data_IF_139801590043
#
_entry.id   IF_139801590043
#
_cell.length_a   1.000
_cell.length_b   1.000
_cell.length_c   1.000
_cell.angle_alpha   90.00
_cell.angle_beta   90.00
_cell.angle_gamma   90.00
#
_symmetry.space_group_name_H-M   'P 1'
#
loop_
_entity.id
_entity.type
_entity.pdbx_description
1 polymer ?
#
# COMPACT_ATOMS: atom_id res chain seq x y z
N UNK A 1 19.98 42.68 16.73
CA UNK A 1 20.15 41.08 17.92
C UNK A 1 19.03 40.69 18.46
N UNK A 2 18.20 40.12 17.80
CA UNK A 2 17.23 39.22 18.79
C UNK A 2 17.12 37.86 18.29
N UNK A 3 17.51 36.99 18.94
CA UNK A 3 17.86 35.41 18.31
C UNK A 3 16.52 34.66 18.97
N UNK A 4 15.92 34.75 18.00
CA UNK A 4 14.90 33.71 17.54
C UNK A 4 15.07 32.19 18.00
N UNK A 5 15.37 31.65 19.08
CA UNK A 5 15.69 30.48 19.52
C UNK A 5 14.82 29.24 18.75
N UNK A 6 15.98 28.73 17.72
CA UNK A 6 15.58 27.41 16.95
C UNK A 6 14.99 25.97 17.91
N UNK A 7 14.11 25.75 18.00
CA UNK A 7 13.35 25.10 18.97
C UNK A 7 14.23 23.73 18.09
N UNK A 8 14.99 22.94 18.79
CA UNK A 8 16.63 22.04 18.38
C UNK A 8 15.42 20.95 18.26
N UNK A 9 14.14 20.38 18.58
CA UNK A 9 13.52 19.31 18.46
C UNK A 9 12.88 18.75 17.50
N UNK A 10 13.07 19.40 16.38
CA UNK A 10 12.28 19.37 15.26
C UNK A 10 13.25 19.08 14.19
N UNK A 11 14.73 18.81 14.13
CA UNK A 11 15.54 18.57 13.38
C UNK A 11 16.15 17.54 12.65
N UNK A 12 15.31 16.73 12.16
CA UNK A 12 15.73 15.51 11.39
C UNK A 12 16.12 16.11 9.75
N UNK A 13 15.03 17.06 9.29
CA UNK A 13 15.29 17.71 7.85
C UNK A 13 16.21 19.17 7.84
N UNK A 14 17.13 19.01 8.85
CA UNK A 14 18.36 20.27 8.63
C UNK A 14 18.91 20.45 7.68
N UNK A 15 18.79 20.10 6.69
CA UNK A 15 18.86 20.62 5.15
C UNK A 15 17.40 21.47 4.33
N UNK A 16 16.60 20.74 4.67
CA UNK A 16 15.65 21.24 4.32
C UNK A 16 14.93 22.94 4.14
N UNK A 17 14.64 23.54 3.43
CA UNK A 17 13.79 24.72 3.41
C UNK A 17 12.60 24.66 2.47
N UNK A 18 12.04 25.74 3.01
CA UNK A 18 10.76 26.31 2.22
C UNK A 18 10.80 27.11 1.26
N UNK A 19 10.69 27.11 -0.18
CA UNK A 19 11.03 27.57 -1.01
C UNK A 19 9.22 28.15 -1.91
N UNK A 20 9.42 29.49 -2.62
CA UNK A 20 8.95 29.52 -3.42
C UNK A 20 9.01 29.91 -4.92
N UNK A 21 8.49 28.65 -5.70
CA UNK A 21 9.07 28.72 -7.33
C UNK A 21 8.31 29.51 -7.28
N UNK A 22 8.92 29.93 -9.21
CA UNK A 22 8.36 30.41 -9.96
C UNK A 22 8.03 29.49 -10.82
N UNK A 23 6.30 30.44 -11.33
CA UNK A 23 5.66 29.81 -12.70
C UNK A 23 5.90 28.14 -13.31
N UNK A 24 7.75 28.82 -14.39
CA UNK A 24 8.21 27.49 -14.69
C UNK A 24 9.08 26.50 -13.41
N UNK A 25 9.61 27.08 -12.71
CA UNK A 25 9.95 25.87 -11.58
C UNK A 25 8.32 25.20 -10.98
N UNK A 26 7.27 25.41 -11.24
CA UNK A 26 6.33 24.90 -10.36
C UNK A 26 5.70 23.75 -11.87
N UNK A 27 6.04 24.03 -13.10
CA UNK A 27 6.06 22.96 -14.15
C UNK A 27 6.79 22.29 -13.88
N UNK A 28 8.49 22.38 -14.01
CA UNK A 28 9.18 21.10 -13.80
C UNK A 28 8.85 20.13 -12.82
N UNK A 29 8.65 20.76 -11.66
CA UNK A 29 8.10 20.28 -10.08
C UNK A 29 7.15 19.18 -10.39
N UNK A 30 6.16 19.46 -11.33
CA UNK A 30 4.59 19.15 -11.76
C UNK A 30 5.50 17.67 -12.60
N UNK A 31 6.38 17.70 -13.71
CA UNK A 31 6.45 16.96 -14.97
C UNK A 31 7.31 15.92 -13.38
N UNK A 32 8.38 16.28 -12.53
CA UNK A 32 8.93 15.28 -11.84
C UNK A 32 8.00 14.25 -10.88
N UNK A 33 7.20 15.36 -10.77
CA UNK A 33 5.86 14.53 -9.47
C UNK A 33 5.09 13.30 -10.16
N UNK A 34 5.31 13.59 -11.57
CA UNK A 34 4.59 12.85 -12.76
C UNK A 34 5.49 11.39 -13.18
N UNK A 35 6.54 12.07 -13.06
CA UNK A 35 7.92 10.83 -13.61
C UNK A 35 8.02 10.07 -12.38
N UNK A 36 7.77 9.95 -11.41
CA UNK A 36 8.07 9.67 -9.76
C UNK A 36 7.31 8.56 -10.08
N UNK A 37 5.53 8.90 -9.62
CA UNK A 37 4.14 8.24 -9.86
C UNK A 37 4.43 7.01 -10.66
N UNK A 38 4.65 7.39 -12.21
CA UNK A 38 4.84 6.51 -13.15
C UNK A 38 6.46 5.44 -12.97
N UNK A 39 7.17 5.91 -12.44
CA UNK A 39 8.35 4.77 -11.77
C UNK A 39 8.05 4.37 -11.12
N UNK A 40 7.25 4.46 -10.34
CA UNK A 40 6.22 3.52 -9.21
C UNK A 40 5.50 2.48 -9.63
N UNK A 41 4.97 2.94 -10.01
CA UNK A 41 4.45 1.98 -11.43
C UNK A 41 4.83 0.95 -12.05
N UNK A 42 5.88 1.40 -12.55
CA UNK A 42 6.53 0.22 -13.58
C UNK A 42 7.28 -0.05 -13.00
N UNK A 43 8.01 0.44 -11.77
CA UNK A 43 8.87 -0.63 -10.78
C UNK A 43 7.82 -1.48 -10.45
N UNK A 44 6.93 -1.52 -9.90
CA UNK A 44 5.66 -2.66 -9.46
C UNK A 44 5.60 -3.64 -10.57
N UNK A 45 5.52 -3.33 -11.89
CA UNK A 45 5.37 -4.31 -13.14
C UNK A 45 7.06 -5.26 -13.25
N UNK A 46 7.78 -4.72 -13.13
CA UNK A 46 9.25 -5.33 -12.70
C UNK A 46 9.32 -5.76 -11.62
N UNK A 47 8.65 -5.66 -10.37
CA UNK A 47 9.05 -6.90 -9.26
C UNK A 47 7.66 -7.97 -9.98
N UNK A 48 6.69 -7.82 -10.39
CA UNK A 48 6.04 -8.89 -10.48
C UNK A 48 6.82 -9.82 -11.30
N UNK A 49 7.62 -9.47 -12.79
CA UNK A 49 8.29 -10.12 -13.43
C UNK A 49 9.15 -10.47 -12.59
N UNK A 50 10.26 -10.20 -12.02
CA UNK A 50 11.40 -10.53 -11.17
C UNK A 50 11.07 -11.43 -10.51
N UNK A 51 9.53 -11.66 -9.36
CA UNK A 51 9.04 -12.52 -9.19
C UNK A 51 8.57 -13.69 -9.77
N UNK A 52 8.17 -13.39 -10.94
CA UNK A 52 7.85 -14.55 -11.84
C UNK A 52 9.15 -15.40 -12.23
N UNK A 53 10.07 -14.58 -12.79
CA UNK A 53 11.04 -15.50 -12.94
C UNK A 53 11.76 -16.27 -11.45
N UNK A 54 12.08 -15.58 -10.93
CA UNK A 54 12.25 -16.31 -9.74
C UNK A 54 11.70 -17.77 -9.40
N UNK A 55 10.39 -17.27 -9.27
CA UNK A 55 9.65 -18.73 -8.88
C UNK A 55 9.48 -19.85 -10.02
N UNK A 56 9.86 -19.39 -11.65
CA UNK A 56 10.05 -20.10 -12.56
C UNK A 56 11.32 -21.08 -12.55
N UNK A 57 12.51 -20.37 -11.86
CA UNK A 57 13.42 -20.97 -11.73
C UNK A 57 13.53 -22.13 -10.67
N UNK A 58 12.68 -21.59 -9.81
CA UNK A 58 12.74 -22.10 -8.81
C UNK A 58 12.27 -23.75 -9.15
N UNK A 59 11.01 -23.30 -9.20
CA UNK A 59 10.05 -24.63 -9.72
C UNK A 59 10.92 -25.54 -11.11
N UNK A 60 11.81 -25.66 -11.67
CA UNK A 60 12.55 -26.01 -12.67
C UNK A 60 13.75 -27.00 -12.07
N UNK A 61 14.20 -25.92 -10.27
CA UNK A 61 15.38 -26.91 -9.57
C UNK A 61 14.85 -27.99 -8.81
N UNK A 62 13.20 -27.62 -8.65
CA UNK A 62 13.13 -29.08 -8.09
C UNK A 62 12.46 -30.24 -8.86
N UNK A 63 11.80 -29.97 -10.12
CA UNK A 63 11.83 -31.11 -11.05
C UNK A 63 12.86 -31.19 -10.90
N UNK A 64 13.90 -30.90 -11.85
CA UNK A 64 15.15 -31.59 -11.83
C UNK A 64 15.95 -32.32 -10.54
N UNK A 65 15.41 -31.78 -9.61
CA UNK A 65 16.17 -32.96 -8.52
C UNK A 65 15.26 -34.10 -7.85
N UNK A 66 14.10 -33.83 -8.05
CA UNK A 66 12.66 -35.23 -8.29
C UNK A 66 13.23 -36.15 -9.39
N UNK A 67 13.25 -35.95 -10.84
CA UNK A 67 13.91 -36.78 -11.34
C UNK A 67 15.17 -37.37 -11.44
N UNK A 68 16.00 -37.29 -10.14
CA UNK A 68 17.04 -38.34 -10.27
C UNK A 68 17.69 -38.71 -8.68
N UNK A 69 16.57 -39.64 -8.01
CA UNK A 69 16.51 -40.26 -6.81
C UNK A 69 15.31 -40.93 -6.39
N UNK A 70 16.18 -42.22 -6.90
CA UNK A 70 15.43 -43.57 -6.25
C UNK A 70 15.46 -43.64 -4.63
N UNK A 71 14.85 -42.64 -3.72
CA UNK A 71 15.37 -42.63 -2.72
C UNK A 71 13.83 -42.32 -1.67
N UNK A 72 13.22 -42.80 -0.67
CA UNK A 72 11.91 -42.62 0.21
C UNK A 72 12.05 -41.14 0.67
N UNK A 73 10.88 -40.51 0.37
CA UNK A 73 10.50 -38.79 0.73
C UNK A 73 10.66 -38.48 1.49
N UNK A 74 11.89 -38.24 2.66
CA UNK A 74 11.73 -37.73 4.07
C UNK A 74 12.57 -36.09 4.18
N UNK A 75 12.63 -35.57 2.65
CA UNK A 75 12.90 -34.30 2.81
C UNK A 75 12.22 -33.28 2.82
N UNK A 76 11.47 -33.46 4.09
CA UNK A 76 11.06 -31.57 4.44
C UNK A 76 11.76 -31.46 5.29
N UNK A 77 12.62 -30.90 4.40
CA UNK A 77 13.53 -29.97 4.69
C UNK A 77 13.10 -28.18 5.78
N UNK A 78 13.55 -28.20 6.60
CA UNK A 78 13.49 -27.45 7.19
C UNK A 78 13.30 -26.19 6.52
N UNK A 79 11.71 -25.71 6.82
CA UNK A 79 11.63 -24.12 6.37
C UNK A 79 12.72 -23.44 6.17
N UNK A 80 13.14 -22.78 5.51
CA UNK A 80 14.22 -21.86 5.16
C UNK A 80 14.12 -20.34 5.87
N UNK A 81 14.85 -19.93 6.63
CA UNK A 81 14.43 -19.03 7.75
C UNK A 81 13.81 -17.95 6.76
N UNK A 82 13.63 -17.61 5.59
CA UNK A 82 12.59 -16.87 4.99
C UNK A 82 11.21 -17.18 4.35
N UNK A 83 11.01 -18.41 4.59
CA UNK A 83 9.90 -19.03 4.50
C UNK A 83 8.87 -19.13 5.69
N UNK A 84 9.86 -19.20 6.95
CA UNK A 84 8.83 -19.10 8.16
C UNK A 84 8.18 -17.81 8.32
N UNK A 85 7.25 -18.00 9.22
CA UNK A 85 6.61 -16.73 9.71
C UNK A 85 7.32 -15.84 10.80
N UNK A 86 7.09 -14.71 10.50
CA UNK A 86 7.46 -13.66 11.38
C UNK A 86 7.33 -14.06 12.69
N UNK A 87 5.81 -13.89 12.83
CA UNK A 87 4.86 -13.90 13.83
C UNK A 87 4.45 -15.46 14.24
N UNK A 88 4.16 -15.73 15.53
CA UNK A 88 3.47 -17.29 15.72
C UNK A 88 2.20 -16.70 15.37
N UNK A 89 2.09 -17.54 14.76
CA UNK A 89 0.48 -17.85 14.26
C UNK A 89 0.18 -16.73 12.52
N UNK A 90 1.10 -15.79 12.75
CA UNK A 90 1.09 -15.14 11.19
C UNK A 90 0.57 -15.65 10.08
N UNK A 91 -0.35 -15.49 8.90
CA UNK A 91 -0.11 -15.69 7.85
C UNK A 91 0.95 -15.40 6.79
N UNK A 92 1.90 -14.33 6.97
CA UNK A 92 2.39 -13.61 6.37
C UNK A 92 4.14 -14.54 6.90
N UNK A 93 5.05 -14.22 5.49
CA UNK A 93 6.31 -14.90 5.75
C UNK A 93 7.41 -13.69 6.20
N UNK A 94 9.04 -14.24 6.39
CA UNK A 94 9.47 -13.14 6.73
C UNK A 94 10.14 -12.33 5.64
N UNK A 95 10.21 -13.24 4.44
CA UNK A 95 10.67 -13.00 2.78
C UNK A 95 9.21 -12.14 2.54
N UNK A 96 8.48 -11.87 2.64
CA UNK A 96 7.28 -11.55 2.36
C UNK A 96 7.76 -9.86 3.32
N UNK A 97 8.21 -10.16 4.29
CA UNK A 97 8.03 -8.65 5.04
C UNK A 97 9.14 -7.51 4.62
N UNK A 98 10.07 -8.40 4.49
CA UNK A 98 11.43 -8.47 3.47
C UNK A 98 11.22 -7.43 2.32
N UNK A 99 10.26 -8.12 1.52
CA UNK A 99 9.72 -7.58 0.13
C UNK A 99 9.15 -5.44 0.49
N UNK A 100 7.79 -5.93 1.29
CA UNK A 100 7.08 -5.17 2.01
C UNK A 100 8.26 -3.61 2.14
N UNK A 101 9.45 -4.32 3.14
CA UNK A 101 10.60 -3.10 3.61
C UNK A 101 11.30 -2.30 2.54
N UNK A 102 12.09 -3.36 1.54
CA UNK A 102 12.65 -3.24 0.48
C UNK A 102 11.63 -2.31 -0.51
N UNK A 103 10.23 -2.50 -0.76
CA UNK A 103 9.14 -1.64 -1.30
C UNK A 103 9.50 -0.29 -0.56
N UNK A 104 9.03 0.01 0.68
CA UNK A 104 8.81 0.82 1.38
C UNK A 104 10.10 1.86 1.18
N UNK A 105 11.78 1.48 1.36
CA UNK A 105 12.32 2.38 0.78
C UNK A 105 12.51 2.62 -0.35
N UNK A 106 12.27 2.14 -1.53
CA UNK A 106 12.32 2.15 -2.69
C UNK A 106 11.22 3.43 -2.85
N UNK A 107 10.27 3.03 -2.49
CA UNK A 107 9.50 4.52 -2.43
C UNK A 107 9.63 5.85 -1.73
N UNK A 108 10.52 5.87 -0.48
CA UNK A 108 10.91 6.66 0.02
C UNK A 108 11.77 7.48 -1.28
N UNK A 109 12.83 6.62 -1.54
CA UNK A 109 13.91 7.10 -2.38
C UNK A 109 13.76 7.80 -3.80
N UNK A 110 12.69 7.34 -4.51
CA UNK A 110 11.74 7.97 -5.52
C UNK A 110 11.33 9.05 -5.33
N UNK A 111 10.40 9.43 -3.97
CA UNK A 111 9.72 10.39 -3.27
C UNK A 111 11.35 11.64 -3.13
N UNK A 112 12.39 11.32 -2.24
CA UNK A 112 13.32 12.22 -2.11
C UNK A 112 14.23 12.37 -3.45
N UNK A 113 14.24 11.46 -4.66
CA UNK A 113 15.30 11.44 -5.47
C UNK A 113 14.72 12.84 -6.18
N UNK A 114 15.82 13.69 -6.68
CA UNK A 114 15.96 15.28 -7.41
C UNK A 114 14.90 16.00 -6.54
N UNK A 115 14.33 16.25 -4.96
CA UNK A 115 13.97 17.14 -4.01
C UNK A 115 14.81 18.11 -4.23
N UNK A 116 16.11 18.06 -3.85
CA UNK A 116 16.70 18.89 -3.45
C UNK A 116 16.71 19.21 -1.72
N UNK A 117 16.88 20.56 -1.98
CA UNK A 117 16.44 21.03 -0.32
C UNK A 117 14.89 21.39 -0.40
N UNK A 118 13.90 20.91 -1.14
CA UNK A 118 12.65 21.88 -0.48
C UNK A 118 11.75 20.84 -0.27
N UNK A 119 11.20 21.00 0.92
CA UNK A 119 11.08 20.78 1.89
C UNK A 119 9.66 19.87 1.31
N UNK A 120 8.90 20.98 0.59
CA UNK A 120 6.87 20.68 0.26
C UNK A 120 7.41 20.06 -0.99
N UNK A 121 8.43 20.04 -1.70
CA UNK A 121 8.75 19.19 -2.70
C UNK A 121 8.32 17.71 -2.33
N UNK A 122 9.34 17.63 -1.65
CA UNK A 122 9.65 16.11 -0.45
C UNK A 122 8.18 15.24 -0.25
N UNK A 123 7.19 16.58 0.32
CA UNK A 123 6.19 16.46 1.29
C UNK A 123 4.75 15.96 -0.04
N UNK A 124 5.21 16.65 -1.04
CA UNK A 124 4.01 16.23 -2.17
C UNK A 124 4.37 15.13 -2.99
N UNK A 125 5.97 14.77 -2.96
CA UNK A 125 6.27 13.75 -3.96
C UNK A 125 6.11 12.05 -3.16
N UNK A 126 5.93 12.15 -1.72
CA UNK A 126 5.61 11.40 -0.87
C UNK A 126 4.19 11.09 -1.00
N UNK A 127 3.39 11.83 -1.15
CA UNK A 127 1.47 11.45 -1.70
C UNK A 127 1.73 10.94 -2.67
N UNK A 128 2.79 11.83 -3.77
CA UNK A 128 2.26 11.25 -5.38
C UNK A 128 3.02 9.57 -5.63
N UNK A 129 3.97 9.21 -5.21
CA UNK A 129 4.04 7.73 -5.19
C UNK A 129 3.57 6.72 -4.37
N UNK A 130 3.03 7.09 -3.48
CA UNK A 130 1.90 6.38 -2.38
C UNK A 130 0.52 5.99 -2.99
N UNK A 131 0.64 7.21 -3.65
CA UNK A 131 -1.08 6.93 -4.73
C UNK A 131 -1.26 6.25 -5.80
N UNK A 132 0.23 6.34 -6.43
CA UNK A 132 0.69 5.40 -7.48
C UNK A 132 0.79 4.36 -7.06
N UNK A 133 0.63 3.85 -6.27
CA UNK A 133 1.08 2.17 -5.70
C UNK A 133 -0.76 1.81 -5.70
N UNK A 134 -1.18 2.81 -5.38
CA UNK A 134 -3.08 2.08 -4.80
C UNK A 134 -3.64 1.51 -6.19
N UNK A 135 -3.58 1.33 -7.32
CA UNK A 135 -3.96 1.04 -8.05
C UNK A 135 -3.75 -0.37 -8.28
N UNK A 136 -2.27 -0.65 -8.11
CA UNK A 136 -1.73 -2.17 -8.32
C UNK A 136 -2.14 -2.88 -6.78
N UNK A 137 -1.97 -2.01 -5.78
CA UNK A 137 -2.49 -2.56 -4.50
C UNK A 137 -3.74 -3.59 -4.60
N UNK A 138 -4.72 -2.65 -5.84
CA UNK A 138 -6.02 -3.41 -5.87
C UNK A 138 -5.46 -4.38 -7.08
N UNK A 139 -4.91 -4.53 -7.86
CA UNK A 139 -4.26 -5.73 -8.34
C UNK A 139 -4.30 -7.07 -7.86
N UNK A 140 -3.38 -6.65 -6.31
CA UNK A 140 -2.85 -7.65 -5.87
C UNK A 140 -4.12 -8.33 -5.13
N UNK A 141 -5.13 -7.54 -4.83
CA UNK A 141 -6.16 -7.83 -3.75
C UNK A 141 -7.00 -9.28 -4.08
N UNK A 142 -7.42 -9.98 -3.41
CA UNK A 142 -8.38 -11.11 -3.79
C UNK A 142 -8.97 -10.67 -4.66
N UNK A 143 -9.48 -11.28 -5.89
CA UNK A 143 -10.56 -11.16 -7.49
C UNK A 143 -12.07 -12.14 -6.56
N UNK A 144 -13.29 -11.22 -7.02
CA UNK A 144 -14.40 -11.74 -6.88
C UNK A 144 -14.30 -12.69 -7.85
N UNK A 145 -13.89 -13.09 -9.13
CA UNK A 145 -13.83 -14.01 -9.79
C UNK A 145 -12.58 -14.85 -9.50
N UNK A 146 -12.30 -15.89 -9.24
CA UNK A 146 -10.76 -16.32 -10.24
C UNK A 146 -10.77 -17.18 -11.54
N UNK A 147 -11.48 -17.43 -11.87
CA UNK A 147 -11.97 -17.92 -13.56
C UNK A 147 -11.97 -17.37 -14.23
N UNK A 148 -12.49 -15.45 -14.26
CA UNK A 148 -12.86 -14.39 -15.42
C UNK A 148 -12.26 -13.82 -15.26
N UNK A 149 -11.37 -13.06 -14.10
CA UNK A 149 -11.02 -12.22 -14.22
C UNK A 149 -9.43 -12.26 -15.14
N UNK A 150 -9.06 -11.19 -16.03
CA UNK A 150 -8.20 -11.20 -17.33
C UNK A 150 -7.09 -11.10 -16.52
N UNK A 151 -6.93 -10.47 -15.63
CA UNK A 151 -5.48 -10.04 -14.86
C UNK A 151 -4.86 -11.49 -14.23
N UNK A 152 -6.07 -12.00 -13.65
CA UNK A 152 -5.61 -13.52 -12.20
C UNK A 152 -5.36 -14.42 -13.51
N UNK A 153 -6.03 -14.88 -14.70
CA UNK A 153 -5.88 -15.58 -15.81
C UNK A 153 -4.11 -15.34 -16.47
N UNK A 154 -4.21 -14.02 -16.93
CA UNK A 154 -2.97 -13.86 -16.84
C UNK A 154 -1.74 -13.82 -15.93
N UNK A 155 -1.53 -13.50 -15.14
CA UNK A 155 -0.95 -13.69 -14.03
C UNK A 155 -0.54 -15.24 -13.52
N UNK A 156 -2.12 -16.22 -13.69
CA UNK A 156 -1.69 -17.81 -13.57
C UNK A 156 -0.84 -18.23 -14.55
N UNK A 157 -1.37 -18.01 -16.17
CA UNK A 157 -0.85 -18.31 -17.21
C UNK A 157 0.25 -18.24 -17.74
N UNK A 158 0.23 -16.76 -17.69
CA UNK A 158 1.86 -16.06 -18.48
C UNK A 158 2.86 -16.19 -17.33
N UNK A 159 2.74 -15.92 -15.99
CA UNK A 159 3.44 -15.14 -15.27
C UNK A 159 3.81 -16.78 -13.74
N UNK A 160 2.92 -17.68 -14.53
CA UNK A 160 2.77 -18.60 -13.09
C UNK A 160 3.04 -18.00 -11.70
N UNK A 161 1.95 -16.98 -11.60
CA UNK A 161 1.73 -16.56 -10.04
C UNK A 161 0.09 -16.24 -9.87
N UNK A 162 -0.22 -17.05 -9.19
CA UNK A 162 -1.88 -17.62 -8.85
C UNK A 162 -1.76 -16.36 -7.82
N UNK A 163 -3.48 -16.09 -7.56
CA UNK A 163 -3.47 -14.86 -6.95
C UNK A 163 -3.23 -15.27 -5.37
N UNK A 164 -3.27 -16.89 -4.62
CA UNK A 164 -2.66 -16.87 -3.53
C UNK A 164 -1.47 -16.41 -2.99
N UNK A 165 -0.56 -16.23 -4.05
CA UNK A 165 0.95 -15.44 -3.83
C UNK A 165 0.84 -14.20 -3.89
N UNK A 166 0.16 -13.40 -4.51
CA UNK A 166 0.03 -12.45 -4.53
C UNK A 166 -1.22 -11.07 -3.53
N UNK A 167 -2.05 -11.98 -2.84
CA UNK A 167 -2.67 -11.82 -1.92
C UNK A 167 -2.12 -10.81 -0.51
N UNK A 168 -1.09 -12.20 -0.03
CA UNK A 168 -0.06 -11.47 1.22
C UNK A 168 0.51 -9.80 0.67
N UNK A 169 1.30 -9.63 -0.31
CA UNK A 169 1.32 -8.42 -0.90
C UNK A 169 0.39 -7.10 -0.53
N UNK A 170 -0.83 -7.71 -1.00
CA UNK A 170 -2.04 -6.95 -0.99
C UNK A 170 -2.12 -6.15 0.50
N UNK A 171 -1.75 -7.39 1.49
CA UNK A 171 -2.15 -7.07 3.09
C UNK A 171 -0.41 -6.46 3.65
N UNK A 172 0.04 -6.95 2.80
CA UNK A 172 1.37 -6.24 3.74
C UNK A 172 1.69 -4.63 3.32
N UNK A 173 1.14 -4.30 1.91
CA UNK A 173 1.48 -3.29 1.22
C UNK A 173 -0.03 -2.01 2.11
N UNK A 174 -0.97 -2.56 2.32
CA UNK A 174 -2.08 -1.59 2.81
C UNK A 174 -2.13 -1.56 4.54
N UNK A 175 -1.27 -2.33 4.83
CA UNK A 175 -1.02 -2.85 6.23
C UNK A 175 0.35 -1.78 6.64
N UNK A 176 1.49 -1.66 6.07
CA UNK A 176 2.63 -1.12 6.47
C UNK A 176 2.79 -0.48 5.59
N UNK A 177 3.39 -0.09 4.31
CA UNK A 177 4.01 0.69 2.97
C UNK A 177 2.53 1.83 2.97
N UNK A 178 1.58 1.45 3.09
CA UNK A 178 0.80 2.84 2.55
C UNK A 178 0.66 3.83 3.89
N UNK A 179 0.25 3.19 4.70
CA UNK A 179 -0.54 3.72 6.35
C UNK A 179 1.17 4.38 6.80
N UNK A 180 2.13 4.14 6.40
CA UNK A 180 3.27 4.42 6.98
C UNK A 180 3.88 5.53 6.39
N UNK A 181 3.45 5.65 5.18
CA UNK A 181 4.08 6.44 4.12
C UNK A 181 3.03 7.73 4.12
N UNK A 182 1.82 7.50 3.87
CA UNK A 182 1.02 8.73 4.33
C UNK A 182 0.53 9.36 5.46
N UNK A 183 1.30 8.40 6.76
CA UNK A 183 1.22 9.51 7.50
C UNK A 183 2.46 9.84 7.75
N UNK A 184 3.80 9.54 7.71
CA UNK A 184 4.61 10.41 7.27
C UNK A 184 4.58 11.78 6.27
N UNK A 185 3.26 11.63 5.19
CA UNK A 185 3.34 12.64 4.26
C UNK A 185 2.12 13.75 4.97
N UNK A 186 1.32 13.15 6.25
CA UNK A 186 0.69 13.51 6.54
C UNK A 186 1.33 14.64 7.92
N UNK A 187 2.03 13.86 8.68
CA UNK A 187 2.96 14.58 9.35
C UNK A 187 3.60 15.82 9.16
N UNK A 188 4.53 15.92 8.04
CA UNK A 188 5.34 16.64 7.04
C UNK A 188 4.34 17.59 7.12
N UNK A 189 3.38 17.78 6.33
CA UNK A 189 2.08 19.06 6.33
C UNK A 189 1.96 19.46 7.49
N UNK A 190 1.56 18.46 8.67
CA UNK A 190 1.29 19.65 9.80
C UNK A 190 2.30 20.04 10.83
N UNK A 191 3.54 19.56 10.60
CA UNK A 191 5.01 20.29 10.78
C UNK A 191 5.09 21.59 10.07
N UNK A 192 4.77 21.61 8.76
CA UNK A 192 5.06 22.69 7.87
C UNK A 192 3.80 23.66 8.35
N UNK A 193 2.39 23.68 8.47
CA UNK A 193 1.68 24.37 8.93
C UNK A 193 1.83 24.59 10.84
N UNK A 194 2.40 24.45 11.65
CA UNK A 194 2.78 24.34 12.73
C UNK A 194 3.61 25.27 12.70
N UNK A 195 4.76 25.10 12.23
CA UNK A 195 6.01 26.18 11.88
C UNK A 195 5.72 27.80 11.10
N UNK A 196 4.93 27.45 9.69
CA UNK A 196 4.71 28.55 9.49
C UNK A 196 3.26 29.52 10.33
N UNK A 197 3.25 29.15 11.15
CA UNK A 197 1.90 29.36 12.24
C UNK A 197 0.24 29.50 11.30
N UNK A 198 0.20 28.66 10.23
CA UNK A 198 -0.95 28.72 9.27
C UNK A 198 -1.91 27.25 9.59
N UNK A 199 -1.83 26.84 10.48
CA UNK A 199 -2.50 25.75 10.95
C UNK A 199 -3.71 25.95 11.26
N UNK A 200 -4.47 26.74 11.66
CA UNK A 200 -5.59 27.02 11.82
C UNK A 200 -6.47 27.59 10.66
N UNK A 201 -5.55 28.40 9.72
CA UNK A 201 -6.27 28.77 8.35
C UNK A 201 -6.39 27.77 7.09
N UNK A 202 -5.35 26.70 7.42
CA UNK A 202 -5.16 25.79 6.68
C UNK A 202 -6.41 23.95 7.05
N UNK A 203 -6.70 24.55 8.08
CA UNK A 203 -7.31 23.16 8.28
C UNK A 203 -9.13 23.68 7.97
N UNK A 204 -9.17 24.85 7.54
CA UNK A 204 -10.44 25.19 7.12
C UNK A 204 -10.16 25.28 5.55
N UNK A 205 -9.29 24.84 5.10
CA UNK A 205 -9.22 24.48 3.50
C UNK A 205 -9.92 23.20 3.19
N UNK A 206 -10.56 23.37 1.80
CA UNK A 206 -11.23 21.77 1.47
C UNK A 206 -10.25 20.80 1.21
N UNK A 207 -9.34 21.36 0.50
CA UNK A 207 -7.75 20.63 0.50
C UNK A 207 -7.48 19.15 1.66
N UNK A 208 -7.51 19.95 2.91
CA UNK A 208 -6.71 19.70 3.77
C UNK A 208 -7.37 19.11 4.43
N UNK A 209 -9.40 19.34 4.84
CA UNK A 209 -9.88 18.65 5.18
C UNK A 209 -10.38 17.28 4.32
N UNK A 210 -10.21 16.93 3.47
CA UNK A 210 -10.16 16.27 2.41
C UNK A 210 -8.74 14.99 2.55
N UNK A 211 -7.88 15.69 3.07
CA UNK A 211 -6.64 14.72 3.32
C UNK A 211 -6.39 14.28 4.85
N UNK A 212 -7.39 14.86 5.79
CA UNK A 212 -7.88 14.73 7.05
C UNK A 212 -9.54 13.34 7.02
N UNK A 213 -10.10 13.35 5.97
CA UNK A 213 -10.77 12.09 5.92
C UNK A 213 -10.39 11.32 5.50
N UNK A 214 -9.33 11.29 4.84
CA UNK A 214 -8.57 10.39 3.77
C UNK A 214 -7.78 9.75 4.84
N UNK A 215 -7.26 10.49 5.96
CA UNK A 215 -6.33 9.82 6.45
C UNK A 215 -7.23 8.61 7.58
N UNK A 216 -8.48 9.28 8.04
CA UNK A 216 -9.60 8.49 9.12
C UNK A 216 -10.28 7.23 8.22
N UNK A 217 -10.28 7.58 7.14
CA UNK A 217 -11.05 6.30 6.08
C UNK A 217 -9.68 5.01 6.01
N UNK A 218 -8.50 5.61 5.86
CA UNK A 218 -6.76 4.67 6.04
C UNK A 218 -7.24 4.02 7.31
N UNK A 219 -6.97 4.85 8.36
CA UNK A 219 -7.38 4.32 9.91
C UNK A 219 -8.11 3.26 9.86
N UNK A 220 -9.83 3.49 9.12
CA UNK A 220 -10.28 2.27 9.37
C UNK A 220 -9.89 1.12 8.39
N UNK A 221 -9.25 1.23 7.31
CA UNK A 221 -8.96 0.08 6.23
C UNK A 221 -7.86 -0.46 7.50
N UNK A 222 -6.98 0.29 7.94
CA UNK A 222 -6.49 -0.75 9.09
C UNK A 222 -7.10 -1.30 9.91
N UNK A 223 -7.52 -0.90 11.21
CA UNK A 223 -8.98 -1.05 11.69
C UNK A 223 -9.94 -2.65 11.11
N UNK A 224 -10.16 -2.78 10.00
CA UNK A 224 -10.62 -4.08 9.36
C UNK A 224 -9.43 -4.60 8.68
N UNK A 225 -8.66 -4.87 9.52
CA UNK A 225 -7.64 -5.63 8.83
C UNK A 225 -7.35 -7.03 10.18
N UNK A 226 -7.59 -7.80 9.27
CA UNK A 226 -7.27 -9.30 10.46
C UNK A 226 -6.80 -9.35 11.38
N UNK A 227 -5.58 -8.49 11.46
CA UNK A 227 -4.02 -8.62 12.79
C UNK A 227 -5.21 -7.79 14.03
N UNK A 228 -5.79 -6.13 13.65
CA UNK A 228 -6.37 -5.80 14.60
C UNK A 228 -7.40 -6.97 14.83
N UNK A 229 -8.65 -6.99 14.31
CA UNK A 229 -9.62 -7.99 14.94
C UNK A 229 -9.07 -8.98 15.66
N UNK A 230 -7.82 -9.66 15.07
CA UNK A 230 -6.89 -11.09 15.59
C UNK A 230 -6.24 -10.63 17.00
N UNK A 231 -5.56 -9.66 16.95
CA UNK A 231 -5.11 -8.87 18.44
C UNK A 231 -6.17 -8.68 19.61
N UNK A 232 -7.09 -7.92 18.97
CA UNK A 232 -8.12 -7.96 20.06
C UNK A 232 -8.71 -9.03 20.28
N UNK A 233 -9.11 -9.93 19.69
CA UNK A 233 -9.72 -10.96 20.30
C UNK A 233 -8.88 -11.73 20.77
N UNK A 234 -7.13 -12.06 20.75
CA UNK A 234 -6.39 -12.63 21.92
C UNK A 234 -6.22 -11.93 22.72
N UNK A 235 -6.12 -10.79 23.33
CA UNK A 235 -6.63 -10.00 24.00
C UNK A 235 -6.84 -9.67 25.38
N UNK A 236 -8.53 -10.67 24.54
CA UNK A 236 -9.81 -10.67 25.14
C UNK A 236 -9.66 -12.12 26.72
N UNK A 237 -9.71 -11.84 27.70
CA UNK A 237 -9.77 -12.25 28.81
C UNK A 237 -11.27 -13.53 28.48
N UNK A 238 -10.82 -14.89 28.60
CA UNK A 238 -12.09 -16.36 28.56
C UNK A 238 -13.25 -15.67 29.88
N UNK A 239 -13.18 -14.57 30.55
CA UNK A 239 -14.17 -14.66 32.13
C UNK A 239 -14.26 -12.70 31.62
N UNK A 240 -15.22 -12.84 31.17
CA UNK A 240 -15.77 -10.95 31.00
C UNK A 240 -16.52 -11.41 30.06
N UNK A 241 -17.85 -11.90 31.27
CA UNK A 241 -19.33 -11.72 30.52
C UNK A 241 -20.16 -10.23 30.57
N UNK A 242 -20.60 -9.67 29.48
CA UNK A 242 -20.96 -8.30 29.10
C UNK A 242 -20.11 -7.70 28.48
N UNK A 243 -19.97 -7.96 26.87
CA UNK A 243 -20.42 -6.75 25.91
C UNK A 243 -20.96 -7.21 24.43
N UNK A 244 -22.05 -6.88 24.73
CA UNK A 244 -22.99 -7.21 23.11
C UNK A 244 -22.70 -6.17 22.67
N UNK A 245 -21.46 -6.04 22.34
CA UNK A 245 -20.66 -5.16 21.10
C UNK A 245 -20.49 -5.89 19.15
N UNK A 246 -21.27 -6.10 18.59
CA UNK A 246 -20.89 -6.40 16.92
C UNK A 246 -20.38 -7.55 16.78
N UNK A 247 -20.26 -8.67 16.98
CA UNK A 247 -19.25 -9.59 16.37
C UNK A 247 -19.21 -9.43 14.88
N UNK A 248 -18.74 -8.73 14.23
CA UNK A 248 -18.21 -8.08 12.81
C UNK A 248 -18.06 -9.79 12.31
N UNK A 249 -19.40 -10.37 11.31
CA UNK A 249 -18.91 -11.30 10.61
C UNK A 249 -17.47 -11.24 9.52
N UNK A 250 -17.21 -12.38 9.11
CA UNK A 250 -15.75 -12.25 8.45
C UNK A 250 -16.74 -11.64 7.10
N UNK A 251 -17.66 -11.43 6.58
CA UNK A 251 -18.48 -10.83 5.58
C UNK A 251 -18.41 -9.29 5.33
N UNK A 252 -19.26 -9.30 7.00
CA UNK A 252 -19.60 -7.61 7.37
C UNK A 252 -17.49 -7.13 7.66
N UNK A 253 -16.49 -7.54 8.16
CA UNK A 253 -15.19 -7.02 7.76
C UNK A 253 -15.17 -6.56 6.51
N UNK A 254 -15.31 -7.37 5.18
CA UNK A 254 -14.97 -7.59 4.34
C UNK A 254 -15.80 -6.23 3.59
N UNK A 255 -16.84 -5.92 3.69
CA UNK A 255 -18.04 -5.32 3.16
C UNK A 255 -17.62 -3.98 3.77
N UNK A 256 -17.02 -3.55 4.81
CA UNK A 256 -16.84 -2.72 5.47
C UNK A 256 -15.24 -2.37 5.05
N UNK A 257 -14.66 -2.92 4.76
CA UNK A 257 -13.28 -2.83 4.14
C UNK A 257 -13.28 -2.43 2.96
N UNK A 258 -14.29 -2.52 1.88
CA UNK A 258 -14.41 -2.43 0.66
C UNK A 258 -15.33 -1.32 0.62
N UNK A 259 -16.11 -0.98 1.36
CA UNK A 259 -16.41 0.49 1.85
C UNK A 259 -15.75 1.54 2.21
N UNK A 260 -14.90 1.50 3.16
CA UNK A 260 -13.48 2.19 3.36
C UNK A 260 -12.55 2.50 2.05
N UNK A 261 -12.43 1.78 1.57
CA UNK A 261 -11.68 1.36 0.01
C UNK A 261 -12.26 2.79 -0.77
N UNK A 262 -13.40 2.40 -1.02
CA UNK A 262 -14.65 3.54 -1.59
C UNK A 262 -14.38 4.69 -1.98
N UNK A 263 -14.85 4.87 -0.09
CA UNK A 263 -14.87 5.82 0.50
C UNK A 263 -13.09 6.84 0.44
N UNK A 264 -11.82 6.00 0.92
CA UNK A 264 -11.24 6.61 0.44
C UNK A 264 -10.41 7.18 -0.84
N UNK A 265 -11.21 6.58 -1.68
CA UNK A 265 -11.19 6.60 -3.43
C UNK A 265 -11.41 7.87 -3.71
N UNK A 266 -13.13 8.28 -3.52
CA UNK A 266 -14.01 9.29 -3.18
C UNK A 266 -13.42 10.69 -2.32
N UNK A 267 -12.63 9.91 -1.38
CA UNK A 267 -12.20 11.63 -0.80
C UNK A 267 -10.79 12.00 -1.65
N UNK A 268 -9.73 10.83 -2.03
CA UNK A 268 -8.37 10.99 -2.43
C UNK A 268 -9.07 12.02 -3.74
N UNK A 269 -10.17 12.03 -4.72
CA UNK A 269 -9.94 12.32 -5.56
C UNK A 269 -10.67 13.60 -5.63
N UNK A 270 -11.27 14.28 -4.36
CA UNK A 270 -11.00 15.97 -4.37
C UNK A 270 -10.10 16.25 -3.38
N UNK A 271 -9.56 15.39 -2.88
CA UNK A 271 -8.44 16.37 -2.12
C UNK A 271 -7.12 16.78 -2.96
N UNK A 272 -6.49 16.10 -4.41
CA UNK A 272 -5.65 17.00 -5.13
C UNK A 272 -6.33 16.32 -6.15
N UNK A 273 -6.41 16.85 -7.68
CA UNK A 273 -6.28 17.08 -8.78
C UNK A 273 -5.28 15.58 -9.59
N UNK A 274 -4.03 15.72 -8.75
CA UNK A 274 -3.10 15.05 -9.66
C UNK A 274 -3.11 13.40 -9.37
N UNK A 275 -4.14 13.67 -7.95
CA UNK A 275 -4.09 11.99 -7.60
C UNK A 275 -5.42 11.31 -8.00
N UNK A 276 -6.26 12.08 -8.82
CA UNK A 276 -7.19 11.88 -9.55
C UNK A 276 -6.91 10.50 -10.63
N UNK A 277 -5.90 10.58 -11.60
CA UNK A 277 -5.07 9.75 -12.20
C UNK A 277 -5.13 8.35 -11.67
N UNK A 278 -4.84 8.11 -10.13
CA UNK A 278 -4.77 6.66 -10.07
C UNK A 278 -5.81 6.12 -9.20
N UNK A 279 -6.30 7.29 -9.04
CA UNK A 279 -8.04 6.98 -8.15
C UNK A 279 -8.87 6.18 -9.61
N UNK A 280 -8.58 6.94 -10.67
CA UNK A 280 -9.71 6.35 -11.90
C UNK A 280 -8.81 5.53 -12.62
N UNK A 281 -7.81 5.09 -12.25
CA UNK A 281 -7.27 3.55 -12.55
C UNK A 281 -7.26 2.43 -11.64
N UNK A 282 -7.63 2.60 -10.49
CA UNK A 282 -7.87 2.41 -9.11
C UNK A 282 -9.92 1.45 -9.31
N UNK A 283 -10.70 2.55 -9.84
CA UNK A 283 -12.13 2.23 -10.11
C UNK A 283 -12.02 1.03 -11.21
N UNK A 284 -11.25 2.01 -12.50
CA UNK A 284 -11.31 1.33 -13.85
C UNK A 284 -11.02 -0.70 -13.16
N UNK A 285 -9.61 -0.96 -12.72
CA UNK A 285 -9.11 -1.85 -11.98
C UNK A 285 -10.52 -2.48 -11.14
N UNK A 286 -11.78 -2.06 -10.13
CA UNK A 286 -12.05 -2.54 -9.47
C UNK A 286 -13.15 -2.70 -10.32
N UNK A 287 -13.62 -1.87 -10.71
CA UNK A 287 -15.07 -2.31 -12.27
C UNK A 287 -14.99 -3.25 -12.91
N UNK A 288 -13.61 -3.62 -13.36
CA UNK A 288 -13.29 -4.66 -13.88
C UNK A 288 -13.42 -5.85 -13.43
N UNK A 289 -13.11 -6.24 -11.90
CA UNK A 289 -13.40 -7.20 -11.38
C UNK A 289 -14.57 -7.39 -11.10
N UNK A 290 -15.69 -6.61 -10.58
CA UNK A 290 -17.18 -7.09 -10.20
C UNK A 290 -17.46 -7.67 -11.39
N UNK A 291 -17.40 -6.76 -13.33
CA UNK A 291 -18.24 -7.11 -14.36
C UNK A 291 -17.61 -8.41 -14.46
N UNK A 292 -16.19 -9.17 -14.11
CA UNK A 292 -15.69 -10.35 -14.63
C UNK A 292 -16.54 -11.21 -13.60
N UNK A 293 -16.64 -10.83 -12.47
CA UNK A 293 -17.47 -11.80 -11.38
C UNK A 293 -19.45 -12.08 -12.00
N UNK A 294 -19.95 -10.61 -12.21
CA UNK A 294 -21.09 -10.98 -13.30
C UNK A 294 -21.04 -11.59 -14.50
N UNK A 295 -20.24 -11.28 -14.73
CA UNK A 295 -20.05 -12.41 -16.73
C UNK A 295 -20.15 -14.10 -15.98
N UNK A 296 -19.34 -14.19 -14.84
CA UNK A 296 -19.35 -15.80 -14.29
C UNK A 296 -20.34 -16.13 -13.95
N UNK A 297 -21.43 -15.12 -13.50
CA UNK A 297 -22.75 -15.49 -12.69
C UNK A 297 -23.73 -15.64 -13.61
N UNK A 298 -23.68 -14.71 -14.70
CA UNK A 298 -24.92 -14.89 -15.79
C UNK A 298 -24.53 -16.24 -16.97
N UNK A 299 -23.30 -16.95 -17.25
CA UNK A 299 -23.36 -17.84 -18.06
C UNK A 299 -22.54 -19.19 -17.63
N UNK A 300 -22.09 -18.76 -16.25
CA UNK A 300 -21.71 -20.48 -15.65
C UNK A 300 -22.96 -21.13 -14.61
N UNK A 301 -24.27 -19.96 -14.77
CA UNK A 301 -25.59 -21.01 -14.11
C UNK A 301 -25.50 -22.53 -14.98
#
# INVERSE_FOLDING_TARGET
>A
MSSRGTNSWLSPLADYRYTSPTPEQLRERREFLNLRGEYAQLSTLVLLLLFSVYRFGASRGRARSRGNGNGPTTDRGTPSWLDSALMRGGGETRGQYLVAAVWTVWLLTLSAWGTGDDYLHLTKSLGQTILATVPFNLLLSPKLSTTTHPFNLLCSNLLLLPQIHLTPYHRLFGRLVIPALISLHSLLYLMFFVENGVLETRLNDSDVQFGIWAFFALAGLWGTSGWVVGWVRRRGNPTAGSASSGRISKRGAYVLHVAFVILLLGVVYFHVEHARKFVVQALVIYGVDVGSWMVKMLFMR
#
